data_IF_006794474822
#
_entry.id   IF_006794474822
#
_cell.length_a   1.000
_cell.length_b   1.000
_cell.length_c   1.000
_cell.angle_alpha   90.00
_cell.angle_beta   90.00
_cell.angle_gamma   90.00
#
_symmetry.space_group_name_H-M   'P 1'
#
loop_
_entity.id
_entity.type
_entity.pdbx_description
1 polymer ?
#
# COMPACT_ATOMS: atom_id res chain seq x y z
N UNK A 1 -3.62 10.66 26.57
CA UNK A 1 -3.41 9.79 25.14
C UNK A 1 -3.93 8.61 25.83
N UNK A 2 -4.34 7.84 25.05
CA UNK A 2 -5.04 6.59 24.85
C UNK A 2 -4.23 5.73 23.66
N UNK A 3 -3.43 4.15 24.26
CA UNK A 3 -3.32 3.49 23.29
C UNK A 3 -3.79 2.62 23.23
N UNK A 4 -3.97 2.00 21.81
CA UNK A 4 -4.78 0.79 21.66
C UNK A 4 -4.27 0.21 20.66
N UNK A 5 -3.68 -1.14 21.09
CA UNK A 5 -3.41 -2.19 20.44
C UNK A 5 -4.22 -2.51 19.10
N UNK A 6 -4.06 -2.61 17.81
CA UNK A 6 -4.42 -2.84 16.57
C UNK A 6 -4.29 -5.00 16.37
N UNK A 7 -4.63 -5.54 15.95
CA UNK A 7 -4.60 -6.56 15.27
C UNK A 7 -4.86 -6.69 14.47
N UNK A 8 -3.72 -7.05 13.25
CA UNK A 8 -3.66 -7.40 11.55
C UNK A 8 -4.48 -7.93 10.91
N UNK A 9 -5.37 -7.54 10.13
CA UNK A 9 -5.45 -8.58 8.79
C UNK A 9 -4.63 -9.32 8.09
N UNK A 10 -4.64 -9.90 8.16
CA UNK A 10 -3.38 -11.44 7.39
C UNK A 10 -3.85 -11.63 5.81
N UNK A 11 -3.27 -11.48 4.87
CA UNK A 11 -3.66 -11.60 3.46
C UNK A 11 -2.34 -12.55 2.61
N UNK A 12 -2.79 -13.89 1.83
CA UNK A 12 -2.05 -14.79 1.70
C UNK A 12 -2.08 -14.51 0.19
N UNK A 13 -0.82 -13.94 -0.55
CA UNK A 13 -0.29 -13.67 -1.74
C UNK A 13 1.00 -14.71 -2.35
N UNK A 14 0.21 -14.99 -3.80
CA UNK A 14 1.08 -16.43 -4.40
C UNK A 14 2.79 -15.49 -4.46
N UNK A 15 2.89 -14.14 -4.40
CA UNK A 15 4.50 -13.99 -4.31
C UNK A 15 4.94 -13.36 -2.63
N UNK A 16 4.10 -14.30 -1.65
CA UNK A 16 4.01 -13.36 -0.20
C UNK A 16 5.46 -14.45 0.23
N UNK A 17 5.96 -14.36 0.98
CA UNK A 17 7.16 -14.95 2.13
C UNK A 17 7.11 -15.63 3.49
N UNK A 18 7.79 -15.53 4.16
CA UNK A 18 7.94 -16.36 5.35
C UNK A 18 8.13 -15.56 6.79
N UNK A 19 8.59 -14.15 6.18
CA UNK A 19 9.04 -13.32 7.06
C UNK A 19 7.64 -12.70 8.12
N UNK A 20 6.57 -12.28 7.30
CA UNK A 20 5.27 -12.07 8.73
C UNK A 20 4.95 -13.11 9.09
N UNK A 21 5.04 -14.74 8.54
CA UNK A 21 4.88 -15.75 9.14
C UNK A 21 5.47 -16.36 10.75
N UNK A 22 6.84 -15.57 10.49
CA UNK A 22 8.09 -16.05 11.25
C UNK A 22 7.53 -14.97 12.73
N UNK A 23 7.15 -13.34 12.12
CA UNK A 23 6.67 -12.34 13.14
C UNK A 23 5.36 -12.38 14.30
N UNK A 24 4.20 -13.13 12.76
CA UNK A 24 2.80 -13.14 13.49
C UNK A 24 2.45 -14.57 13.81
N UNK A 25 3.04 -15.39 13.59
CA UNK A 25 2.88 -16.77 13.49
C UNK A 25 1.29 -16.89 12.34
N UNK A 26 1.40 -16.39 11.30
CA UNK A 26 0.47 -16.68 10.22
C UNK A 26 0.60 -17.70 9.62
N UNK A 27 0.00 -17.59 8.57
CA UNK A 27 0.40 -19.02 7.15
C UNK A 27 1.09 -18.73 6.53
N UNK A 28 1.96 -19.69 5.60
CA UNK A 28 2.98 -19.63 4.59
C UNK A 28 2.72 -18.40 3.57
N UNK A 29 3.06 -17.91 2.79
CA UNK A 29 3.05 -17.04 1.91
C UNK A 29 1.82 -15.97 2.09
N UNK A 30 1.68 -15.36 3.01
CA UNK A 30 1.21 -14.28 3.94
C UNK A 30 1.78 -13.08 3.39
N UNK A 31 1.87 -12.33 2.39
CA UNK A 31 1.83 -11.72 1.51
C UNK A 31 2.06 -10.12 2.22
N UNK A 32 0.95 -9.91 2.47
CA UNK A 32 0.60 -8.71 3.46
C UNK A 32 -0.15 -8.69 4.86
N UNK A 33 0.43 -8.14 5.50
CA UNK A 33 -0.57 -7.55 6.64
C UNK A 33 -0.40 -6.42 6.96
N UNK A 34 -2.18 -6.28 7.15
CA UNK A 34 -2.78 -5.05 7.21
C UNK A 34 -2.79 -4.14 8.05
N UNK A 35 -2.13 -3.47 8.93
CA UNK A 35 -2.07 -3.30 10.30
C UNK A 35 -2.86 -2.15 10.92
N UNK A 36 -3.22 -1.23 10.30
CA UNK A 36 -4.05 -0.62 10.24
C UNK A 36 -5.07 -0.46 8.87
N UNK A 37 -6.60 -0.87 9.33
CA UNK A 37 -7.62 -0.79 7.71
C UNK A 37 -8.75 -1.07 8.69
N UNK A 38 -9.63 -0.38 7.84
CA UNK A 38 -11.06 -0.22 8.28
C UNK A 38 -11.83 -0.63 6.94
N UNK A 39 -11.18 -0.96 6.17
CA UNK A 39 -12.03 -1.64 4.44
C UNK A 39 -12.53 -2.95 5.30
N UNK A 40 -13.92 -3.07 5.12
CA UNK A 40 -14.70 -3.83 4.96
C UNK A 40 -14.59 -5.26 4.79
N UNK A 41 -13.89 -6.10 5.35
CA UNK A 41 -13.84 -7.56 5.26
C UNK A 41 -12.15 -7.70 5.18
N UNK A 42 -11.19 -6.85 5.51
CA UNK A 42 -10.18 -6.62 5.84
C UNK A 42 -9.67 -5.72 6.26
N UNK A 43 -10.68 -5.67 7.85
CA UNK A 43 -10.30 -4.51 9.39
C UNK A 43 -9.71 -4.89 10.25
N UNK A 44 -8.18 -4.40 10.48
CA UNK A 44 -7.89 -4.53 11.44
C UNK A 44 -8.94 -4.54 12.84
N UNK A 45 -8.75 -5.39 13.64
CA UNK A 45 -9.51 -5.01 15.17
C UNK A 45 -8.96 -4.94 16.38
N UNK A 46 -9.30 -4.07 17.31
CA UNK A 46 -9.07 -4.67 18.42
C UNK A 46 -8.50 -5.81 18.96
N UNK A 47 -8.12 -5.58 20.57
CA UNK A 47 -7.54 -6.75 21.07
C UNK A 47 -9.14 -7.92 21.27
N UNK A 48 -10.18 -6.62 21.69
CA UNK A 48 -11.28 -7.71 22.18
C UNK A 48 -12.25 -8.06 20.81
N UNK A 49 -11.66 -8.21 19.33
CA UNK A 49 -11.65 -8.16 18.15
C UNK A 49 -13.04 -7.32 17.59
N UNK A 50 -12.85 -6.09 18.46
CA UNK A 50 -13.87 -4.88 17.80
C UNK A 50 -13.12 -4.58 16.34
N UNK A 51 -13.90 -4.65 15.48
CA UNK A 51 -13.36 -4.38 14.32
C UNK A 51 -13.34 -2.39 14.43
N UNK A 52 -11.98 -2.66 13.49
CA UNK A 52 -11.45 -0.99 14.00
C UNK A 52 -12.77 -0.55 13.20
N UNK A 53 -13.38 -0.36 12.33
CA UNK A 53 -14.22 0.45 11.02
C UNK A 53 -15.40 0.67 12.22
N UNK A 54 -16.01 -0.04 13.43
CA UNK A 54 -16.90 0.32 13.93
C UNK A 54 -16.14 0.72 15.36
N UNK A 55 -14.90 0.32 15.77
CA UNK A 55 -14.50 1.57 16.82
C UNK A 55 -14.59 3.16 16.25
N UNK A 56 -14.16 3.43 15.39
CA UNK A 56 -14.67 4.88 14.45
C UNK A 56 -15.50 5.35 14.61
N UNK A 57 -16.74 4.69 13.88
CA UNK A 57 -17.91 4.55 13.64
C UNK A 57 -18.45 5.33 15.49
N UNK A 58 -18.30 5.05 16.40
CA UNK A 58 -18.56 5.48 18.15
C UNK A 58 -18.10 6.44 18.45
N UNK A 59 -16.37 6.60 17.71
CA UNK A 59 -15.39 7.66 18.12
C UNK A 59 -14.89 9.11 17.33
N UNK A 60 -15.95 8.79 15.90
CA UNK A 60 -15.65 10.22 14.76
C UNK A 60 -14.78 11.33 15.79
N UNK A 61 -15.66 12.07 16.72
CA UNK A 61 -15.51 13.75 17.37
C UNK A 61 -14.03 13.53 18.17
N UNK A 62 -13.94 12.19 18.85
CA UNK A 62 -12.75 11.74 19.40
C UNK A 62 -11.36 11.45 18.91
N UNK A 63 -11.27 11.26 17.58
CA UNK A 63 -10.91 10.61 16.35
C UNK A 63 -10.39 12.27 15.27
N UNK A 64 -11.16 13.35 15.62
CA UNK A 64 -11.62 14.39 15.17
C UNK A 64 -11.94 14.46 13.72
N UNK A 65 -12.67 13.30 13.43
CA UNK A 65 -13.33 12.86 11.70
C UNK A 65 -14.62 13.65 11.97
N UNK A 66 -15.16 14.00 10.77
CA UNK A 66 -16.66 14.47 10.66
C UNK A 66 -17.24 12.45 10.28
N UNK A 67 -18.62 12.67 11.00
CA UNK A 67 -19.50 11.79 10.97
C UNK A 67 -19.73 11.06 9.72
N UNK A 68 -19.58 9.93 9.38
CA UNK A 68 -19.44 9.39 8.68
C UNK A 68 -18.15 9.83 7.27
N UNK A 69 -17.46 10.24 7.98
CA UNK A 69 -16.27 10.70 7.30
C UNK A 69 -15.23 9.24 7.01
N UNK A 70 -14.62 8.49 5.57
CA UNK A 70 -13.62 7.76 5.65
C UNK A 70 -12.71 7.43 6.19
N UNK A 71 -11.97 6.46 6.93
CA UNK A 71 -10.98 6.44 7.44
C UNK A 71 -9.91 6.94 7.19
N UNK A 72 -8.96 7.69 6.99
CA UNK A 72 -7.95 8.23 6.12
C UNK A 72 -6.61 7.83 5.64
N UNK A 73 -6.37 6.22 6.06
CA UNK A 73 -5.64 5.57 5.72
C UNK A 73 -5.52 4.22 6.11
N UNK A 74 -4.46 3.36 4.79
CA UNK A 74 -4.56 2.13 5.19
C UNK A 74 -3.14 1.39 5.42
N UNK A 75 -2.28 1.13 6.35
CA UNK A 75 -1.02 0.67 6.54
C UNK A 75 -0.73 -1.05 6.46
N UNK A 76 0.24 -0.98 5.86
CA UNK A 76 0.44 -2.73 6.09
C UNK A 76 2.21 -2.92 5.75
N UNK A 77 2.34 -3.92 6.17
CA UNK A 77 3.58 -4.93 5.66
C UNK A 77 3.56 -5.27 4.98
N UNK A 78 4.55 -5.21 3.87
CA UNK A 78 4.48 -6.12 2.54
C UNK A 78 5.66 -7.37 2.73
N UNK A 79 5.59 -8.53 2.85
CA UNK A 79 6.50 -9.33 2.71
C UNK A 79 6.46 -9.84 1.32
N UNK A 80 7.73 -9.19 0.51
CA UNK A 80 7.65 -10.39 -1.03
C UNK A 80 9.03 -11.49 -1.38
N UNK A 81 8.76 -12.02 -1.05
CA UNK A 81 9.59 -13.58 -1.42
C UNK A 81 9.68 -13.33 -3.19
N UNK A 82 8.95 -13.34 -4.14
CA UNK A 82 8.71 -12.92 -5.20
C UNK A 82 8.24 -11.55 -5.50
N UNK A 83 8.70 -11.32 -6.96
CA UNK A 83 8.07 -10.08 -7.82
C UNK A 83 6.38 -9.72 -7.82
N UNK A 84 5.94 -8.20 -6.80
CA UNK A 84 4.45 -8.37 -7.20
C UNK A 84 4.44 -7.93 -8.73
N UNK A 85 3.44 -8.07 -8.99
CA UNK A 85 2.69 -7.52 -10.76
C UNK A 85 3.20 -5.92 -10.87
N UNK A 86 3.58 -6.22 -11.71
CA UNK A 86 3.75 -4.37 -12.66
C UNK A 86 2.68 -4.33 -12.00
N UNK A 87 2.19 -3.14 -11.81
CA UNK A 87 0.88 -2.34 -11.68
C UNK A 87 0.61 -0.73 -11.91
N UNK A 88 -0.17 0.20 -11.73
CA UNK A 88 -0.50 1.07 -11.03
C UNK A 88 -1.79 1.56 -10.56
N UNK A 89 -2.05 2.81 -10.04
CA UNK A 89 -3.44 2.97 -9.41
C UNK A 89 -3.29 4.57 -10.01
N UNK A 90 -5.15 4.32 -9.76
CA UNK A 90 -6.07 5.71 -10.40
C UNK A 90 -5.71 6.97 -9.47
N UNK A 91 -5.95 8.07 -9.99
CA UNK A 91 -5.80 9.01 -8.96
C UNK A 91 -7.41 8.99 -8.21
N UNK A 92 -8.28 10.37 -7.38
CA UNK A 92 -9.53 10.20 -6.77
C UNK A 92 -10.14 10.25 -8.05
N UNK A 93 -10.60 11.06 -8.92
CA UNK A 93 -11.65 11.06 -10.10
C UNK A 93 -11.66 9.85 -11.21
N UNK A 94 -10.60 9.32 -11.22
CA UNK A 94 -10.78 7.74 -11.87
C UNK A 94 -11.13 6.69 -11.13
N UNK A 95 -10.71 6.53 -9.94
CA UNK A 95 -11.30 5.56 -9.05
C UNK A 95 -12.84 5.98 -8.71
N UNK A 96 -13.34 6.76 -8.24
CA UNK A 96 -14.79 7.44 -8.69
C UNK A 96 -15.48 7.41 -9.46
N UNK A 97 -15.46 6.96 -10.95
CA UNK A 97 -15.54 7.26 -12.09
C UNK A 97 -16.04 5.44 -11.68
N UNK A 98 -15.27 4.72 -11.50
CA UNK A 98 -15.34 3.11 -11.17
C UNK A 98 -16.22 2.80 -9.63
N UNK A 99 -16.48 3.58 -8.86
CA UNK A 99 -17.48 3.15 -8.01
C UNK A 99 -16.33 3.57 -6.23
N UNK A 100 -15.11 3.33 -6.33
CA UNK A 100 -14.65 3.70 -4.97
C UNK A 100 -13.90 5.33 -4.67
N UNK A 101 -14.37 5.35 -3.53
CA UNK A 101 -14.23 6.94 -2.46
C UNK A 101 -13.14 7.65 -3.12
N UNK A 102 -12.02 6.92 -2.78
CA UNK A 102 -10.71 7.50 -3.33
C UNK A 102 -9.81 6.57 -4.17
N UNK A 103 -8.75 7.88 -4.98
CA UNK A 103 -7.97 7.05 -5.71
C UNK A 103 -6.83 6.18 -4.49
N UNK A 104 -5.43 6.26 -5.47
CA UNK A 104 -4.33 5.11 -4.29
C UNK A 104 -3.42 6.08 -4.53
N UNK A 105 -2.84 7.04 -3.58
CA UNK A 105 -1.77 8.08 -3.59
C UNK A 105 -1.20 6.52 -2.11
N UNK A 106 0.28 6.27 -2.11
CA UNK A 106 1.04 5.84 -1.60
C UNK A 106 2.49 5.72 -1.13
N UNK A 107 2.96 5.59 0.25
CA UNK A 107 4.27 5.76 0.09
C UNK A 107 4.84 4.76 0.83
N UNK A 108 6.07 4.16 0.18
CA UNK A 108 6.45 3.00 0.60
C UNK A 108 7.98 3.63 1.16
N UNK A 109 8.34 2.92 2.42
CA UNK A 109 9.00 2.96 3.20
C UNK A 109 9.96 1.41 3.32
N UNK A 110 11.07 1.59 2.89
CA UNK A 110 11.97 0.44 2.94
C UNK A 110 12.50 0.12 4.22
N UNK A 111 11.92 -1.21 4.95
CA UNK A 111 12.39 -1.91 6.08
C UNK A 111 13.36 -2.57 5.82
N UNK A 112 13.55 -3.48 4.67
CA UNK A 112 14.84 -4.41 4.43
C UNK A 112 14.80 -4.28 2.97
N UNK A 113 16.19 -4.24 2.41
CA UNK A 113 16.29 -4.06 0.34
C UNK A 113 16.29 -5.63 0.10
N UNK A 114 15.89 -5.92 -1.17
CA UNK A 114 16.11 -6.95 -1.38
C UNK A 114 17.54 -7.08 -2.26
N UNK A 115 17.52 -8.29 -2.41
CA UNK A 115 19.67 -8.75 -3.32
C UNK A 115 19.96 -7.20 -4.72
N UNK A 116 19.06 -7.23 -4.83
CA UNK A 116 19.07 -6.46 -6.33
C UNK A 116 18.99 -4.88 -5.85
N UNK A 117 18.25 -4.45 -4.39
CA UNK A 117 18.99 -3.21 -4.01
C UNK A 117 17.80 -2.41 -5.39
N UNK A 118 16.55 -3.06 -5.76
CA UNK A 118 15.90 -2.05 -6.33
C UNK A 118 14.68 -2.46 -6.70
N UNK A 119 13.97 -1.44 -7.33
CA UNK A 119 12.11 -1.68 -7.73
C UNK A 119 12.10 -1.13 -8.86
N UNK A 120 10.92 -1.10 -9.28
CA UNK A 120 10.13 -0.86 -10.55
C UNK A 120 9.34 0.11 -9.76
N UNK A 121 10.04 1.55 -10.66
CA UNK A 121 9.70 2.69 -10.40
C UNK A 121 9.29 3.67 -12.01
N UNK A 122 8.39 3.61 -12.22
CA UNK A 122 8.07 4.81 -13.37
C UNK A 122 8.26 3.23 -14.80
N UNK A 123 7.97 4.27 -16.09
CA UNK A 123 7.99 3.85 -17.89
C UNK A 123 9.33 4.76 -18.24
N UNK A 124 10.06 4.16 -19.41
CA UNK A 124 10.32 5.17 -19.81
C UNK A 124 9.57 6.25 -20.82
N UNK A 125 9.94 7.08 -21.60
CA UNK A 125 8.97 8.03 -22.51
C UNK A 125 8.66 6.83 -23.51
N UNK A 126 7.61 6.46 -23.51
CA UNK A 126 6.17 5.75 -24.45
C UNK A 126 4.93 5.90 -24.57
N UNK A 127 4.65 5.73 -26.26
CA UNK A 127 3.84 6.71 -26.45
C UNK A 127 2.38 5.82 -25.53
N UNK A 128 0.96 5.77 -25.74
CA UNK A 128 -0.21 4.92 -24.84
C UNK A 128 0.07 3.50 -26.05
N UNK A 129 0.17 3.94 -27.24
CA UNK A 129 -0.14 2.80 -28.30
C UNK A 129 0.66 2.17 -28.06
N UNK A 130 2.31 2.47 -28.25
CA UNK A 130 3.27 1.75 -28.06
C UNK A 130 3.06 0.70 -26.35
N UNK A 131 2.90 1.42 -25.45
CA UNK A 131 2.83 0.48 -24.37
C UNK A 131 1.64 -0.58 -24.42
N UNK A 132 0.73 -0.16 -25.13
CA UNK A 132 -0.64 -1.33 -25.12
C UNK A 132 -0.42 -2.24 -26.16
N UNK A 133 0.74 -2.12 -27.47
CA UNK A 133 1.30 -2.77 -27.74
C UNK A 133 2.18 -3.89 -26.92
N UNK A 134 2.99 -3.24 -26.05
CA UNK A 134 3.74 -4.17 -25.47
C UNK A 134 3.32 -5.11 -24.48
N UNK A 135 2.38 -4.45 -23.75
CA UNK A 135 1.66 -5.36 -22.84
C UNK A 135 0.59 -6.58 -23.48
N UNK A 136 0.53 -6.19 -24.90
CA UNK A 136 -0.27 -7.13 -25.52
C UNK A 136 0.64 -8.62 -25.88
N UNK A 137 2.03 -8.04 -26.22
CA UNK A 137 3.43 -8.73 -26.21
C UNK A 137 4.14 -9.51 -25.28
N UNK A 138 3.94 -9.28 -23.87
CA UNK A 138 4.58 -9.73 -22.74
C UNK A 138 6.16 -9.04 -22.90
N UNK A 139 5.80 -7.97 -23.62
CA UNK A 139 7.39 -6.87 -23.58
C UNK A 139 7.66 -5.54 -22.78
N UNK A 140 6.57 -5.63 -21.63
CA UNK A 140 6.41 -4.50 -21.08
C UNK A 140 8.00 -3.97 -20.17
N UNK A 141 8.47 -5.43 -20.00
CA UNK A 141 9.70 -5.51 -19.14
C UNK A 141 10.85 -4.58 -19.42
N UNK A 142 10.95 -4.19 -21.05
CA UNK A 142 11.77 -3.33 -21.70
C UNK A 142 11.21 -2.10 -22.26
N UNK A 143 10.13 -1.16 -21.19
CA UNK A 143 9.71 -0.18 -20.87
C UNK A 143 10.14 0.45 -19.35
N UNK A 144 10.34 -0.19 -18.36
CA UNK A 144 10.56 -0.12 -17.05
C UNK A 144 11.67 0.56 -16.96
N UNK A 145 11.01 1.38 -16.25
CA UNK A 145 12.61 2.38 -14.74
C UNK A 145 12.86 1.62 -14.08
N UNK A 146 13.88 1.45 -13.65
CA UNK A 146 14.67 0.44 -12.49
C UNK A 146 14.76 1.45 -11.66
N UNK A 147 14.49 1.80 -10.24
CA UNK A 147 14.93 2.86 -9.30
C UNK A 147 16.33 1.65 -8.21
N UNK A 148 17.09 2.21 -7.20
CA UNK A 148 17.73 2.10 -6.46
C UNK A 148 17.16 2.38 -5.35
N UNK A 149 17.39 1.27 -4.29
CA UNK A 149 16.71 1.66 -2.81
C UNK A 149 17.63 1.09 -1.68
N UNK A 150 17.49 1.47 -0.28
CA UNK A 150 18.47 1.78 0.47
C UNK A 150 17.35 1.22 1.81
N UNK A 151 17.66 0.60 2.85
CA UNK A 151 16.64 0.77 4.08
C UNK A 151 16.52 1.92 4.22
N UNK A 152 15.44 2.17 4.62
CA UNK A 152 15.12 3.62 5.21
C UNK A 152 14.74 4.33 3.83
N UNK A 153 14.64 4.42 3.35
CA UNK A 153 14.19 4.98 1.76
C UNK A 153 12.84 5.50 1.74
N UNK A 154 12.26 6.35 1.40
CA UNK A 154 10.83 6.79 1.33
C UNK A 154 10.60 6.94 -0.17
N UNK A 155 9.60 6.14 -1.04
CA UNK A 155 9.38 6.76 -2.31
C UNK A 155 7.78 6.84 -2.27
N UNK A 156 7.86 8.07 -2.60
CA UNK A 156 6.01 8.42 -2.86
C UNK A 156 5.45 8.19 -4.18
N UNK A 157 4.89 7.09 -3.79
CA UNK A 157 3.74 6.29 -5.71
C UNK A 157 2.57 7.18 -5.98
N UNK A 158 2.81 8.22 -6.56
CA UNK A 158 1.75 9.26 -7.09
C UNK A 158 0.92 8.39 -8.15
N UNK A 159 -0.48 8.41 -8.09
CA UNK A 159 -1.59 8.16 -9.40
C UNK A 159 -0.68 7.87 -10.59
N UNK A 160 -0.81 7.04 -11.61
CA UNK A 160 -0.23 6.98 -12.60
C UNK A 160 0.83 6.45 -13.06
N UNK A 161 1.87 6.69 -11.62
CA UNK A 161 3.26 5.44 -11.54
C UNK A 161 3.42 4.08 -11.65
N UNK A 162 3.80 3.53 -12.36
CA UNK A 162 4.60 2.27 -12.91
C UNK A 162 4.68 2.01 -12.05
N UNK A 163 4.63 0.78 -11.32
CA UNK A 163 5.50 0.39 -9.97
C UNK A 163 5.49 -0.91 -9.77
N UNK A 164 6.58 -1.35 -9.01
CA UNK A 164 6.43 -2.84 -8.54
C UNK A 164 7.78 -3.34 -7.08
N UNK A 165 6.89 -3.76 -6.23
CA UNK A 165 8.07 -4.31 -5.22
C UNK A 165 8.35 -5.73 -6.07
N UNK A 166 10.18 -6.18 -6.12
CA UNK A 166 10.49 -6.64 -6.31
C UNK A 166 11.14 -8.10 -5.26
N UNK A 167 10.95 -9.09 -5.70
CA UNK A 167 11.25 -10.19 -4.85
C UNK A 167 12.36 -9.86 -3.61
N UNK A 168 12.33 -10.67 -2.64
CA UNK A 168 13.34 -10.93 -1.53
C UNK A 168 12.99 -9.07 -0.85
N UNK A 169 12.34 -8.65 -0.95
CA UNK A 169 11.45 -7.44 -0.15
C UNK A 169 10.93 -7.53 1.22
N UNK A 170 11.09 -6.27 2.34
CA UNK A 170 10.37 -6.04 3.43
C UNK A 170 9.75 -4.61 3.25
N UNK A 171 8.41 -4.19 2.84
CA UNK A 171 8.31 -2.75 3.01
C UNK A 171 7.21 -2.22 4.15
N UNK A 172 7.34 -1.18 4.85
CA UNK A 172 5.74 -0.56 5.30
C UNK A 172 5.16 0.29 4.11
N UNK A 173 4.23 0.47 3.88
CA UNK A 173 2.95 0.59 2.35
C UNK A 173 2.29 1.44 3.56
N UNK A 174 2.08 3.24 3.41
CA UNK A 174 0.83 3.68 3.94
C UNK A 174 0.42 4.06 2.49
N UNK A 175 -1.02 4.58 3.32
CA UNK A 175 -1.68 4.50 1.33
C UNK A 175 -3.04 5.10 1.75
N UNK A 176 -3.58 5.59 0.74
CA UNK A 176 -4.95 5.88 0.92
C UNK A 176 -5.64 4.90 1.36
N UNK A 177 -6.98 4.93 1.66
CA UNK A 177 -7.73 3.68 2.29
C UNK A 177 -8.93 3.51 1.26
N UNK A 178 -8.09 2.75 0.13
CA UNK A 178 -8.40 2.09 -1.06
C UNK A 178 -7.40 0.93 -1.57
N UNK A 179 -7.98 -0.26 -1.98
CA UNK A 179 -7.13 -1.48 -2.44
C UNK A 179 -7.62 -1.64 -4.10
N UNK A 180 -7.71 -0.64 -4.61
CA UNK A 180 -7.51 -0.53 -5.89
C UNK A 180 -6.18 -0.95 -6.62
N UNK A 181 -5.74 -1.90 -7.45
CA UNK A 181 -4.99 -2.33 -8.48
C UNK A 181 -5.27 -2.47 -9.79
N UNK A 182 -4.60 -2.08 -10.22
CA UNK A 182 -4.78 -2.05 -11.79
C UNK A 182 -3.29 -2.71 -12.11
N UNK A 183 -3.42 -4.29 -12.29
CA UNK A 183 -2.52 -5.01 -13.12
C UNK A 183 -1.71 -4.96 -14.40
N UNK A 184 -1.20 -4.78 -14.79
CA UNK A 184 -0.73 -4.79 -16.06
C UNK A 184 0.12 -5.93 -16.75
N UNK A 185 1.10 -6.46 -15.55
CA UNK A 185 1.35 -7.91 -16.38
C UNK A 185 2.14 -8.45 -14.47
N UNK A 186 2.17 -9.86 -15.01
CA UNK A 186 2.38 -10.59 -13.63
C UNK A 186 3.34 -11.65 -14.12
N UNK A 187 4.19 -11.42 -14.91
CA UNK A 187 4.66 -12.65 -15.01
C UNK A 187 4.64 -13.80 -15.27
N UNK A 188 3.24 -14.40 -16.05
CA UNK A 188 2.70 -15.26 -16.40
C UNK A 188 2.75 -16.36 -15.12
N UNK A 189 2.35 -16.18 -14.18
CA UNK A 189 2.19 -16.58 -12.72
C UNK A 189 1.06 -17.66 -12.66
N UNK A 190 0.92 -19.00 -12.07
CA UNK A 190 -0.70 -19.27 -11.85
C UNK A 190 -0.84 -19.48 -10.70
N UNK A 191 -1.52 -19.60 -10.64
CA UNK A 191 -3.04 -19.20 -11.16
C UNK A 191 -3.29 -17.89 -12.05
N UNK A 192 -4.23 -17.79 -13.17
CA UNK A 192 -4.06 -16.38 -13.60
C UNK A 192 -4.51 -15.74 -12.82
N UNK A 193 -3.91 -14.55 -12.56
CA UNK A 193 -5.03 -13.64 -11.83
C UNK A 193 -5.04 -12.21 -13.01
N UNK A 194 -6.24 -11.52 -13.31
CA UNK A 194 -6.62 -11.04 -14.31
C UNK A 194 -5.51 -9.64 -14.48
N UNK A 195 -5.78 -9.05 -15.51
CA UNK A 195 -5.23 -8.19 -16.01
C UNK A 195 -5.98 -6.72 -16.40
N UNK A 196 -5.57 -5.46 -16.10
CA UNK A 196 -6.41 -4.61 -16.04
C UNK A 196 -6.01 -3.62 -17.17
N UNK A 197 -5.57 -3.79 -18.09
CA UNK A 197 -4.93 -3.20 -19.18
C UNK A 197 -5.78 -1.37 -19.58
N UNK A 198 -7.22 -1.93 -19.92
CA UNK A 198 -7.15 -0.62 -20.32
C UNK A 198 -7.42 0.50 -19.24
N UNK A 199 -7.74 0.18 -17.95
CA UNK A 199 -7.77 0.95 -16.70
C UNK A 199 -6.98 1.42 -16.51
N UNK A 200 -5.66 0.20 -16.83
CA UNK A 200 -3.91 0.62 -16.40
C UNK A 200 -3.75 1.43 -17.38
N UNK A 201 -4.03 2.19 -18.65
CA UNK A 201 -3.51 2.88 -19.13
C UNK A 201 -4.06 4.06 -19.43
N UNK A 202 -5.13 4.11 -18.92
CA UNK A 202 -6.18 5.25 -18.39
C UNK A 202 -5.59 5.88 -17.41
N UNK A 203 -5.09 5.41 -16.52
CA UNK A 203 -4.43 5.64 -15.32
C UNK A 203 -3.02 6.30 -15.29
N UNK A 204 -2.67 5.39 -16.40
CA UNK A 204 -0.82 6.33 -16.81
C UNK A 204 -1.08 7.43 -18.04
N UNK A 205 -1.56 7.64 -18.55
CA UNK A 205 -1.94 8.49 -19.65
C UNK A 205 -2.99 9.72 -19.23
N UNK A 206 -3.28 9.42 -18.49
CA UNK A 206 -4.16 11.12 -17.94
C UNK A 206 -3.47 12.07 -17.26
N UNK A 207 -3.93 13.53 -17.07
CA UNK A 207 -3.80 14.30 -16.10
C UNK A 207 -4.15 13.96 -14.80
N UNK A 208 -3.24 14.11 -14.23
CA UNK A 208 -3.66 13.89 -12.59
C UNK A 208 -3.79 15.23 -12.16
N UNK A 209 -4.76 15.13 -11.23
CA UNK A 209 -5.24 16.16 -10.24
C UNK A 209 -4.04 16.39 -9.35
N UNK A 210 -3.55 17.32 -8.94
CA UNK A 210 -2.01 17.71 -7.54
C UNK A 210 -2.77 17.08 -6.57
N UNK A 211 -1.91 15.69 -6.85
CA UNK A 211 -1.06 15.05 -5.13
C UNK A 211 -0.80 15.61 -3.88
N UNK A 212 -1.54 15.71 -3.08
CA UNK A 212 -0.73 16.22 -1.59
C UNK A 212 0.37 15.20 -1.31
N UNK A 213 1.39 15.20 -1.48
CA UNK A 213 2.58 14.20 -1.54
C UNK A 213 3.10 14.60 -0.08
N UNK A 214 2.28 15.75 0.95
CA UNK A 214 2.76 15.60 2.29
C UNK A 214 1.85 15.34 3.08
N UNK A 215 1.00 14.32 2.93
CA UNK A 215 -0.18 13.64 3.22
C UNK A 215 -0.10 12.73 4.19
N UNK A 216 1.39 12.09 4.13
CA UNK A 216 1.51 11.09 5.50
C UNK A 216 2.94 11.72 5.57
N UNK A 217 3.44 11.54 7.17
CA UNK A 217 4.61 11.74 7.25
C UNK A 217 5.23 11.04 8.31
N UNK A 218 6.35 9.63 8.32
CA UNK A 218 6.82 8.62 8.35
C UNK A 218 7.66 9.19 9.43
N UNK A 219 7.84 8.77 10.73
CA UNK A 219 9.71 9.10 11.56
C UNK A 219 9.45 7.55 12.18
N UNK A 220 10.76 7.41 11.92
CA UNK A 220 11.42 6.14 12.11
C UNK A 220 12.68 6.76 13.70
N UNK A 221 12.55 6.54 14.52
CA UNK A 221 13.42 6.28 15.67
C UNK A 221 14.65 5.08 16.01
N UNK A 222 14.45 4.55 15.27
CA UNK A 222 15.60 2.97 15.61
C UNK A 222 14.65 1.73 16.06
N UNK A 223 13.54 2.23 17.25
CA UNK A 223 12.77 1.26 17.85
C UNK A 223 11.33 1.60 17.31
N UNK A 224 11.04 2.46 17.38
CA UNK A 224 9.52 2.78 16.64
C UNK A 224 9.51 3.77 15.75
N UNK A 225 8.20 3.37 14.40
CA UNK A 225 8.20 3.75 13.58
C UNK A 225 6.25 4.57 13.54
N UNK A 226 6.29 5.98 13.45
CA UNK A 226 5.33 6.85 13.71
C UNK A 226 4.76 7.25 12.29
N UNK A 227 3.52 7.09 12.07
CA UNK A 227 3.20 7.52 11.19
C UNK A 227 1.92 8.64 11.52
N UNK A 228 1.95 9.66 11.00
CA UNK A 228 1.05 10.89 11.08
C UNK A 228 0.10 11.19 9.80
N UNK A 229 -1.04 11.70 9.99
CA UNK A 229 -1.77 11.82 8.56
C UNK A 229 -2.18 13.88 8.58
N UNK A 230 -1.72 14.25 7.73
CA UNK A 230 -1.87 16.03 7.68
C UNK A 230 -3.45 16.03 7.94
N UNK A 231 -3.80 17.00 8.26
CA UNK A 231 -5.34 17.74 9.30
C UNK A 231 -5.80 16.43 9.81
N UNK A 232 -5.01 15.37 10.21
CA UNK A 232 -5.43 14.44 11.79
C UNK A 232 -4.89 14.61 12.54
N UNK A 233 -4.72 15.24 13.83
CA UNK A 233 -3.88 15.92 15.35
C UNK A 233 -4.48 14.83 16.32
N UNK A 234 -5.42 15.17 15.92
CA UNK A 234 -5.62 13.76 17.29
C UNK A 234 -5.75 12.61 17.17
N UNK A 235 -4.89 12.23 16.19
CA UNK A 235 -4.50 10.49 16.21
C UNK A 235 -3.25 9.68 15.17
N UNK A 236 -2.42 9.39 15.75
CA UNK A 236 -1.27 9.15 15.18
C UNK A 236 -0.86 7.40 15.55
N UNK A 237 0.04 7.19 14.80
CA UNK A 237 0.62 5.59 14.38
C UNK A 237 1.36 5.45 15.26
N UNK A 238 1.58 4.32 16.21
CA UNK A 238 3.06 3.83 16.39
C UNK A 238 3.15 2.07 16.05
N UNK A 239 4.32 2.10 15.35
CA UNK A 239 4.74 0.28 15.20
C UNK A 239 6.09 0.37 15.62
N UNK A 240 5.62 -0.61 16.71
CA UNK A 240 7.48 -1.46 16.83
C UNK A 240 8.38 -2.25 16.16
N UNK A 241 9.21 -1.63 15.91
CA UNK A 241 10.13 -2.60 14.95
C UNK A 241 10.26 -4.12 15.45
N UNK A 242 10.44 -4.22 16.16
CA UNK A 242 11.03 -5.56 16.74
C UNK A 242 9.92 -6.71 16.32
N UNK A 243 8.56 -6.07 16.71
CA UNK A 243 7.44 -6.72 16.55
C UNK A 243 6.45 -6.58 15.69
N UNK A 244 6.85 -5.44 15.62
CA UNK A 244 5.48 -4.52 14.35
C UNK A 244 4.13 -4.92 15.21
N UNK A 245 4.03 -5.06 16.17
CA UNK A 245 2.76 -4.08 17.20
C UNK A 245 2.71 -2.89 16.67
N UNK A 246 1.05 -2.34 16.18
CA UNK A 246 0.77 -1.65 15.79
C UNK A 246 -0.44 -1.24 16.97
N UNK A 247 -0.14 0.44 17.30
CA UNK A 247 -1.26 1.18 18.51
C UNK A 247 -1.56 2.57 17.54
N UNK A 248 -3.13 2.22 17.56
CA UNK A 248 -3.37 3.79 17.44
C UNK A 248 -3.15 4.54 18.64
N UNK A 249 -2.48 6.02 18.91
CA UNK A 249 -2.57 6.61 20.09
C UNK A 249 -3.45 7.68 19.44
N UNK A 250 -4.31 8.20 20.52
CA UNK A 250 -5.24 9.02 20.34
C UNK A 250 -4.81 9.87 21.65
N UNK A 251 -4.72 11.38 21.19
CA UNK A 251 -4.16 12.63 21.80
C UNK A 251 -4.99 13.07 22.92
#
# INVERSE_FOLDING_TARGET
>A
MEKILLNPYFDVKPWGGNLLKEIFNTKPNTGEAWLVSAIKNKESTLIDGTPLSSFIKVNYSRLGLKINEEFPVLIKLLDAKENLSIQVHPDNEYAQKKGYTVGKYEIWYVLDENHSKKVIFGLQNVSRNELEKALKNDDILNYLIYKDIHEHDLLKCTPGTVHAVLGSSFFLEVQEPCDITYRLYDYNRLPKRELHIEDGLNSIYKNHSKVDLEKYKILDNGKVIKVFIKNYDKFYFEIQKETYLTYLIIV
#
